data_IF_053524246558
#
_entry.id   IF_053524246558
#
_cell.length_a   1.000
_cell.length_b   1.000
_cell.length_c   1.000
_cell.angle_alpha   90.00
_cell.angle_beta   90.00
_cell.angle_gamma   90.00
#
_symmetry.space_group_name_H-M   'P 1'
#
loop_
_entity.id
_entity.type
_entity.pdbx_description
1 polymer ?
#
# COMPACT_ATOMS: atom_id res chain seq x y z
N UNK A 1 11.82 27.03 -32.91
CA UNK A 1 11.06 26.91 -31.95
C UNK A 1 9.87 26.67 -32.73
N UNK A 2 9.07 25.38 -32.81
CA UNK A 2 7.94 24.88 -33.03
C UNK A 2 6.70 24.98 -32.29
N UNK A 3 5.72 25.90 -32.11
CA UNK A 3 4.54 25.46 -31.39
C UNK A 3 3.78 24.15 -32.05
N UNK A 4 3.87 23.13 -32.09
CA UNK A 4 2.79 22.12 -32.35
C UNK A 4 1.75 22.96 -31.33
N UNK A 5 0.61 23.21 -31.61
CA UNK A 5 -0.90 23.28 -31.41
C UNK A 5 -1.46 21.81 -31.63
N UNK A 6 -1.23 21.24 -30.99
CA UNK A 6 -1.83 19.90 -31.04
C UNK A 6 -3.33 19.85 -31.21
N UNK A 7 -3.86 19.94 -32.22
CA UNK A 7 -5.24 19.91 -32.68
C UNK A 7 -6.37 19.11 -31.93
N UNK A 8 -7.49 19.73 -31.09
CA UNK A 8 -8.67 19.15 -30.12
C UNK A 8 -9.24 18.21 -31.17
N UNK A 9 -9.39 16.92 -31.13
CA UNK A 9 -10.18 15.78 -31.78
C UNK A 9 -11.09 16.42 -31.60
N UNK A 10 -12.67 15.83 -31.80
CA UNK A 10 -14.28 16.69 -31.77
C UNK A 10 -14.66 15.08 -32.34
N UNK A 11 -15.55 15.05 -32.07
CA UNK A 11 -17.05 13.57 -32.72
C UNK A 11 -17.73 14.38 -32.54
N UNK A 12 -19.04 14.10 -33.64
CA UNK A 12 -20.53 14.24 -33.37
C UNK A 12 -21.45 12.67 -33.27
N UNK A 13 -22.21 12.90 -32.20
CA UNK A 13 -22.97 11.63 -32.07
C UNK A 13 -24.48 12.01 -32.73
N UNK A 14 -25.09 11.76 -33.06
CA UNK A 14 -26.71 11.54 -33.90
C UNK A 14 -27.63 10.91 -33.52
N UNK A 15 -28.94 10.91 -33.14
CA UNK A 15 -29.64 9.71 -33.12
C UNK A 15 -31.09 10.62 -33.37
N UNK A 16 -31.87 9.68 -34.46
CA UNK A 16 -32.91 10.16 -35.25
C UNK A 16 -34.31 8.82 -34.21
N UNK A 17 -34.86 9.32 -33.51
CA UNK A 17 -36.35 8.39 -33.62
C UNK A 17 -37.10 7.95 -34.14
N UNK A 18 -38.49 7.55 -34.13
CA UNK A 18 -39.34 7.20 -35.03
C UNK A 18 -39.99 8.12 -35.21
N UNK A 19 -40.27 8.12 -33.72
CA UNK A 19 -41.55 9.11 -33.48
C UNK A 19 -41.09 10.49 -33.97
N UNK A 20 -39.64 11.10 -34.41
CA UNK A 20 -39.44 12.39 -34.88
C UNK A 20 -38.64 13.27 -33.95
N UNK A 21 -38.21 12.12 -32.66
CA UNK A 21 -37.41 12.94 -31.69
C UNK A 21 -35.91 13.19 -32.01
N UNK A 22 -35.07 13.83 -32.38
CA UNK A 22 -34.20 13.78 -32.84
C UNK A 22 -32.93 14.40 -31.70
N UNK A 23 -32.09 13.90 -31.63
CA UNK A 23 -30.57 14.32 -30.52
C UNK A 23 -29.19 14.36 -31.07
N UNK A 24 -28.04 15.27 -30.82
CA UNK A 24 -27.12 15.48 -31.68
C UNK A 24 -26.61 15.86 -29.98
N UNK A 25 -25.58 15.44 -29.98
CA UNK A 25 -24.03 15.53 -28.86
C UNK A 25 -22.36 15.46 -29.49
N UNK A 26 -21.86 16.72 -29.29
CA UNK A 26 -20.48 16.71 -29.88
C UNK A 26 -19.56 16.75 -28.59
N UNK A 27 -18.73 15.63 -28.61
CA UNK A 27 -17.74 15.03 -27.96
C UNK A 27 -16.63 15.78 -28.42
N UNK A 28 -15.76 16.10 -27.56
CA UNK A 28 -13.94 16.48 -27.49
C UNK A 28 -13.47 15.25 -26.74
N UNK A 29 -11.90 15.51 -27.13
CA UNK A 29 -11.12 14.58 -26.81
C UNK A 29 -10.82 15.50 -25.19
N UNK A 30 -10.53 14.35 -24.15
CA UNK A 30 -10.35 14.53 -22.83
C UNK A 30 -8.72 15.28 -22.92
N UNK A 31 -8.92 16.53 -21.99
CA UNK A 31 -7.32 16.67 -21.51
C UNK A 31 -6.15 15.62 -21.35
N UNK A 32 -5.11 16.08 -21.53
CA UNK A 32 -4.31 15.21 -21.44
C UNK A 32 -4.18 14.60 -19.59
N UNK A 33 -4.17 14.07 -19.22
CA UNK A 33 -3.64 13.55 -17.73
C UNK A 33 -2.19 13.61 -17.78
N UNK A 34 -2.08 14.10 -16.51
CA UNK A 34 -0.08 13.85 -16.58
C UNK A 34 -0.37 12.38 -15.65
N UNK A 35 0.83 11.85 -15.78
CA UNK A 35 1.55 10.78 -14.94
C UNK A 35 1.43 11.38 -13.51
N UNK A 36 0.51 10.29 -12.57
CA UNK A 36 0.47 10.90 -10.94
C UNK A 36 2.05 9.85 -10.56
N UNK A 37 3.24 11.11 -9.77
CA UNK A 37 4.36 10.80 -9.27
C UNK A 37 4.40 9.66 -8.30
N UNK A 38 4.62 8.66 -8.40
CA UNK A 38 4.32 7.68 -7.20
C UNK A 38 5.67 7.99 -5.80
N UNK A 39 5.56 8.09 -4.86
CA UNK A 39 6.40 7.77 -4.52
C UNK A 39 7.29 6.38 -4.35
N UNK A 40 8.24 6.04 -4.52
CA UNK A 40 9.36 4.79 -5.09
C UNK A 40 8.87 3.75 -3.53
N UNK A 41 8.13 3.12 -2.96
CA UNK A 41 7.53 2.19 -2.34
C UNK A 41 8.61 0.64 -1.84
N UNK A 42 8.79 -0.09 -1.20
CA UNK A 42 9.97 -0.98 -1.88
C UNK A 42 8.90 -2.18 -1.88
N UNK A 43 7.84 -2.14 -1.48
CA UNK A 43 6.23 -2.96 -1.72
C UNK A 43 5.10 -2.32 -1.95
N UNK A 44 4.28 -2.75 -2.62
CA UNK A 44 2.80 -2.85 -2.90
C UNK A 44 1.66 -4.10 -2.47
N UNK A 45 0.83 -3.67 -1.89
CA UNK A 45 -0.29 -4.65 -1.63
C UNK A 45 -1.42 -4.61 -3.06
N UNK A 46 -1.62 -5.63 -3.54
CA UNK A 46 -2.61 -5.88 -4.54
C UNK A 46 -3.55 -6.71 -3.53
N UNK A 47 -4.96 -6.36 -3.62
CA UNK A 47 -5.76 -6.93 -3.05
C UNK A 47 -7.21 -7.13 -3.93
N UNK A 48 -7.69 -8.18 -4.27
CA UNK A 48 -8.69 -9.07 -5.29
C UNK A 48 -10.07 -8.98 -3.66
N UNK A 49 -11.45 -8.89 -4.39
CA UNK A 49 -12.43 -9.46 -4.02
C UNK A 49 -13.60 -9.84 -4.41
N UNK A 50 -14.34 -10.41 -3.86
CA UNK A 50 -15.44 -11.21 -5.14
C UNK A 50 -16.46 -11.54 -4.19
N UNK A 51 -18.09 -11.60 -4.26
CA UNK A 51 -19.10 -12.47 -3.74
C UNK A 51 -18.89 -13.48 -3.31
N UNK A 52 -18.50 -14.57 -4.13
CA UNK A 52 -18.42 -15.87 -3.70
C UNK A 52 -16.95 -16.17 -4.45
N UNK A 53 -16.27 -17.61 -4.21
CA UNK A 53 -15.16 -17.78 -4.36
C UNK A 53 -15.11 -18.23 -5.39
N UNK A 54 -15.79 -18.60 -6.45
CA UNK A 54 -15.46 -18.64 -7.97
C UNK A 54 -15.74 -17.87 -8.49
N UNK A 55 -16.09 -16.66 -8.40
CA UNK A 55 -15.85 -15.16 -8.49
C UNK A 55 -14.50 -14.95 -8.83
N UNK A 56 -13.82 -15.04 -7.45
CA UNK A 56 -12.22 -14.45 -7.19
C UNK A 56 -11.30 -15.44 -7.87
N UNK A 57 -11.66 -16.68 -8.14
CA UNK A 57 -10.88 -17.45 -9.01
C UNK A 57 -11.06 -17.08 -10.30
N UNK A 58 -12.02 -16.51 -10.89
CA UNK A 58 -12.40 -15.73 -12.24
C UNK A 58 -11.61 -14.88 -12.39
N UNK A 59 -11.45 -13.72 -11.23
CA UNK A 59 -10.61 -12.34 -11.27
C UNK A 59 -9.14 -12.89 -11.18
N UNK A 60 -8.91 -13.35 -10.54
CA UNK A 60 -7.29 -14.21 -10.27
C UNK A 60 -6.99 -14.85 -11.91
N UNK A 61 -7.81 -15.31 -12.16
CA UNK A 61 -7.79 -15.83 -13.96
C UNK A 61 -7.57 -14.73 -14.60
N UNK A 62 -8.14 -13.76 -14.61
CA UNK A 62 -8.38 -12.16 -15.39
C UNK A 62 -6.95 -11.82 -14.85
N UNK A 63 -6.82 -11.23 -14.08
CA UNK A 63 -5.96 -10.54 -13.71
C UNK A 63 -4.27 -11.38 -13.72
N UNK A 64 -4.12 -12.74 -13.85
CA UNK A 64 -2.99 -13.27 -14.71
C UNK A 64 -2.72 -12.99 -16.24
N UNK A 65 -4.01 -13.01 -16.66
CA UNK A 65 -4.13 -12.81 -18.26
C UNK A 65 -3.89 -11.54 -18.57
N UNK A 66 -4.15 -10.65 -17.80
CA UNK A 66 -3.88 -9.69 -17.85
C UNK A 66 -2.47 -8.44 -17.67
N UNK A 67 -1.93 -9.65 -17.27
CA UNK A 67 -0.48 -9.21 -16.59
C UNK A 67 0.54 -9.96 -17.93
N UNK A 68 -0.03 -11.01 -18.06
CA UNK A 68 0.55 -11.63 -19.41
C UNK A 68 0.69 -10.59 -20.80
N UNK A 69 -0.17 -10.28 -20.86
CA UNK A 69 -1.34 -9.44 -22.23
C UNK A 69 -0.25 -8.36 -22.12
N UNK A 70 0.11 -7.57 -20.62
CA UNK A 70 0.62 -6.28 -20.68
C UNK A 70 1.92 -6.57 -19.81
N UNK A 71 3.16 -6.73 -20.22
CA UNK A 71 4.12 -7.05 -19.73
C UNK A 71 4.56 -5.21 -19.08
N UNK A 72 4.62 -4.29 -19.37
CA UNK A 72 5.07 -2.72 -19.43
C UNK A 72 3.90 -2.35 -18.31
N UNK A 73 3.07 -3.26 -17.28
CA UNK A 73 2.11 -2.55 -16.51
C UNK A 73 2.98 -2.33 -15.45
N UNK A 74 2.87 -0.75 -15.27
CA UNK A 74 3.31 -0.37 -14.06
C UNK A 74 2.18 -0.90 -12.51
N UNK A 75 3.37 -1.66 -11.87
CA UNK A 75 2.44 -2.67 -10.64
C UNK A 75 1.69 -1.50 -9.78
N UNK A 76 2.20 0.06 -9.33
CA UNK A 76 1.78 1.10 -8.62
C UNK A 76 0.76 1.39 -8.75
N UNK A 77 0.65 1.45 -10.25
CA UNK A 77 -0.72 2.02 -11.14
C UNK A 77 -1.72 1.10 -11.17
N UNK A 78 -1.62 -0.62 -11.07
CA UNK A 78 -2.04 -1.57 -11.13
C UNK A 78 -2.65 -1.53 -9.81
N UNK A 79 -2.06 -1.68 -8.86
CA UNK A 79 -2.32 -1.93 -7.07
C UNK A 79 -3.44 -0.79 -6.77
N UNK A 80 -2.77 0.65 -6.97
CA UNK A 80 -4.02 1.76 -6.86
C UNK A 80 -4.93 1.63 -7.40
N UNK A 81 -5.18 1.39 -8.53
CA UNK A 81 -6.62 0.96 -9.38
C UNK A 81 -7.09 0.12 -8.29
N UNK A 82 -6.66 -1.55 -8.49
CA UNK A 82 -7.69 -2.04 -7.98
C UNK A 82 -7.89 -1.95 -6.70
N UNK A 83 -7.09 -1.67 -6.20
CA UNK A 83 -7.62 -1.42 -4.13
C UNK A 83 -8.71 0.27 -4.56
N UNK A 84 -8.40 0.73 -5.36
CA UNK A 84 -9.50 2.27 -5.05
C UNK A 84 -10.47 2.39 -6.11
N UNK A 85 -10.49 1.61 -6.88
CA UNK A 85 -11.74 1.33 -8.20
C UNK A 85 -12.57 0.65 -7.52
N UNK A 86 -12.45 -0.39 -7.01
CA UNK A 86 -13.67 -1.79 -6.79
C UNK A 86 -14.10 -1.60 -5.23
N UNK A 87 -15.21 -2.17 -5.03
CA UNK A 87 -16.36 -2.17 -3.97
C UNK A 87 -14.89 -3.24 -3.22
N UNK A 88 -15.51 -3.21 -2.24
CA UNK A 88 -14.62 -4.69 -1.01
C UNK A 88 -15.95 -5.64 -0.45
N UNK A 89 -15.37 -6.78 -1.14
CA UNK A 89 -16.52 -8.11 -0.93
C UNK A 89 -16.00 -8.91 0.21
N UNK A 90 -16.87 -9.80 0.34
CA UNK A 90 -16.78 -11.03 1.58
C UNK A 90 -15.50 -12.00 1.28
N UNK A 91 -15.62 -11.92 0.08
CA UNK A 91 -13.73 -13.47 -0.24
C UNK A 91 -13.41 -12.53 -0.89
N UNK A 92 -11.88 -12.30 0.10
CA UNK A 92 -10.70 -11.43 -0.15
C UNK A 92 -9.50 -12.25 -0.69
N UNK A 93 -8.67 -11.85 -1.33
CA UNK A 93 -7.27 -12.14 -1.62
C UNK A 93 -6.18 -11.02 -1.46
N UNK A 94 -5.52 -11.05 -0.64
CA UNK A 94 -4.18 -9.66 -0.96
C UNK A 94 -2.68 -10.35 -0.92
N UNK A 95 -2.15 -9.81 -1.83
CA UNK A 95 -0.54 -10.09 -1.82
C UNK A 95 0.30 -8.64 -1.41
N UNK A 96 0.88 -8.99 -1.14
CA UNK A 96 2.46 -7.99 -0.60
C UNK A 96 3.76 -8.21 -2.01
N UNK A 97 3.62 -7.15 -2.43
CA UNK A 97 4.60 -7.63 -4.12
C UNK A 97 5.15 -6.34 -4.35
N UNK A 98 6.96 -6.79 -4.80
CA UNK A 98 7.76 -5.47 -5.15
C UNK A 98 7.89 -5.81 -6.67
N UNK A 99 7.35 -6.59 -7.19
CA UNK A 99 7.03 -7.09 -8.97
C UNK A 99 6.15 -7.63 -9.58
N UNK A 100 5.82 -6.84 -10.46
CA UNK A 100 4.70 -8.00 -11.31
C UNK A 100 5.07 -9.39 -11.71
N UNK A 101 6.29 -9.39 -11.72
CA UNK A 101 6.50 -10.85 -11.85
C UNK A 101 6.27 -11.99 -10.89
N UNK A 102 6.74 -11.38 -9.37
CA UNK A 102 6.17 -11.45 -8.15
C UNK A 102 4.81 -11.70 -7.93
N UNK A 103 3.59 -10.59 -7.98
CA UNK A 103 2.49 -10.57 -7.70
C UNK A 103 1.93 -11.97 -8.84
N UNK A 104 2.24 -12.13 -10.29
CA UNK A 104 1.86 -13.36 -11.26
C UNK A 104 2.07 -14.31 -10.26
N UNK A 105 3.57 -14.67 -10.09
CA UNK A 105 3.76 -15.92 -9.01
C UNK A 105 2.60 -16.41 -8.09
N UNK A 106 2.51 -15.01 -6.96
CA UNK A 106 1.88 -15.07 -5.77
C UNK A 106 0.40 -15.32 -6.32
N UNK A 107 -0.20 -14.77 -7.34
CA UNK A 107 -1.49 -15.20 -7.77
C UNK A 107 -1.85 -16.19 -8.00
N UNK A 108 -0.62 -17.25 -9.03
CA UNK A 108 -0.69 -18.70 -9.38
C UNK A 108 -0.29 -19.44 -7.92
N UNK A 109 0.25 -19.25 -7.34
CA UNK A 109 0.48 -20.17 -5.97
C UNK A 109 -0.91 -20.07 -4.94
N UNK A 110 -1.48 -18.93 -5.14
CA UNK A 110 -2.71 -18.48 -3.67
C UNK A 110 -3.46 -19.43 -3.57
N UNK A 111 -3.61 -20.62 -2.64
CA UNK A 111 -4.57 -21.40 -2.39
C UNK A 111 -5.70 -20.30 -2.03
N UNK A 112 -6.72 -20.81 -2.69
CA UNK A 112 -8.12 -19.84 -2.58
C UNK A 112 -9.09 -21.14 -1.60
N UNK A 113 -8.76 -22.89 -1.74
CA UNK A 113 -9.39 -23.52 -0.79
C UNK A 113 -9.52 -23.07 1.07
N UNK A 114 -8.36 -21.85 1.58
CA UNK A 114 -8.70 -21.50 2.34
C UNK A 114 -9.16 -20.14 2.68
N UNK A 115 -9.48 -19.54 1.49
CA UNK A 115 -10.15 -18.01 1.77
C UNK A 115 -11.85 -18.40 2.72
N UNK A 116 -11.89 -18.05 3.13
CA UNK A 116 -13.35 -17.83 4.00
C UNK A 116 -13.97 -16.26 4.13
N UNK A 117 -15.33 -16.15 3.71
CA UNK A 117 -15.95 -15.16 3.84
C UNK A 117 -15.81 -13.98 4.72
N UNK A 118 -15.13 -13.08 5.12
CA UNK A 118 -15.23 -11.95 5.84
C UNK A 118 -16.62 -11.35 6.16
N UNK A 119 -16.99 -11.58 7.95
CA UNK A 119 -18.64 -11.73 7.80
C UNK A 119 -18.96 -9.88 8.51
N UNK A 120 -17.72 -9.11 9.17
CA UNK A 120 -17.72 -8.41 9.81
C UNK A 120 -16.77 -7.65 9.92
N UNK A 121 -16.80 -6.34 10.14
CA UNK A 121 -15.24 -5.75 11.02
C UNK A 121 -14.95 -5.62 12.46
N UNK A 122 -14.33 -6.51 12.86
CA UNK A 122 -14.06 -6.99 13.96
C UNK A 122 -13.45 -5.23 15.09
N UNK A 123 -13.64 -5.83 15.92
CA UNK A 123 -13.42 -4.61 17.26
C UNK A 123 -11.55 -5.08 16.61
N UNK A 124 -11.12 -3.89 16.30
CA UNK A 124 -9.54 -3.84 16.28
C UNK A 124 -9.00 -3.09 17.82
N UNK A 125 -8.09 -3.67 18.20
CA UNK A 125 -6.82 -3.42 19.81
C UNK A 125 -5.48 -3.22 19.29
N UNK A 126 -4.63 -2.44 19.47
CA UNK A 126 -3.35 -2.71 19.57
C UNK A 126 -2.97 -3.04 20.47
N UNK A 127 -2.31 -4.00 20.32
CA UNK A 127 -1.15 -4.90 21.53
C UNK A 127 0.17 -4.67 21.16
N UNK A 128 1.08 -4.22 22.36
CA UNK A 128 2.43 -3.49 22.19
C UNK A 128 2.82 -4.51 23.05
N UNK A 129 3.62 -5.15 22.71
CA UNK A 129 4.83 -6.36 23.95
C UNK A 129 5.67 -5.68 24.54
N UNK A 130 6.02 -6.84 25.07
CA UNK A 130 6.41 -6.59 26.41
C UNK A 130 8.28 -6.54 25.86
N UNK A 131 9.14 -6.39 27.23
CA UNK A 131 10.54 -6.77 27.29
C UNK A 131 10.65 -8.42 27.07
N UNK A 132 11.77 -7.86 25.87
CA UNK A 132 12.26 -9.56 25.45
C UNK A 132 12.23 -9.50 24.01
N UNK A 133 11.65 -8.51 23.83
CA UNK A 133 11.18 -8.65 21.82
C UNK A 133 11.80 -8.13 20.74
N UNK A 134 13.07 -7.13 21.76
CA UNK A 134 13.90 -6.20 20.91
C UNK A 134 14.88 -7.07 20.44
N UNK A 135 15.15 -6.20 19.19
CA UNK A 135 16.21 -6.89 18.20
C UNK A 135 16.94 -5.94 17.41
N UNK A 136 18.16 -5.84 17.41
CA UNK A 136 19.18 -4.95 16.17
C UNK A 136 18.22 -4.56 14.93
N UNK A 137 18.31 -3.74 14.38
CA UNK A 137 17.89 -3.11 13.01
C UNK A 137 16.24 -2.98 13.30
N UNK A 138 15.62 -3.62 14.74
CA UNK A 138 13.95 -3.40 14.38
C UNK A 138 13.14 -2.14 13.78
N UNK A 139 12.54 -2.10 12.59
CA UNK A 139 12.16 -1.10 12.33
C UNK A 139 12.59 -0.68 11.19
N UNK A 140 14.23 -0.84 10.83
CA UNK A 140 15.22 -0.41 10.03
C UNK A 140 14.48 -0.41 8.48
N UNK A 141 13.65 -1.00 8.15
CA UNK A 141 13.91 -0.88 6.47
C UNK A 141 12.27 0.36 6.36
N UNK A 142 11.74 0.43 7.68
CA UNK A 142 10.71 1.74 7.54
C UNK A 142 11.14 2.79 8.33
N UNK A 143 12.39 2.91 8.89
CA UNK A 143 12.85 4.09 9.28
C UNK A 143 13.93 4.50 7.76
N UNK A 144 14.38 3.84 6.82
CA UNK A 144 15.14 4.13 5.70
C UNK A 144 13.52 4.31 4.51
N UNK A 145 12.17 4.04 4.65
CA UNK A 145 11.74 3.95 3.40
C UNK A 145 10.14 4.63 3.92
N UNK A 146 9.94 5.13 5.19
CA UNK A 146 8.28 5.78 5.04
C UNK A 146 8.46 6.84 6.04
N UNK A 147 8.73 7.96 5.86
CA UNK A 147 9.08 9.45 6.14
C UNK A 147 8.32 9.83 7.37
N UNK A 148 6.85 9.39 7.59
CA UNK A 148 6.18 9.20 9.10
C UNK A 148 6.96 8.42 10.42
N UNK A 149 7.29 7.45 9.45
CA UNK A 149 7.94 6.50 10.57
C UNK A 149 9.24 6.51 11.48
N UNK A 150 9.75 7.46 10.66
CA UNK A 150 11.21 8.10 10.45
C UNK A 150 11.17 8.86 11.47
N UNK A 151 10.35 10.26 11.51
CA UNK A 151 9.67 11.22 11.94
C UNK A 151 9.44 11.25 13.35
N UNK A 152 8.44 10.34 13.88
CA UNK A 152 8.30 9.92 15.10
C UNK A 152 9.45 8.67 15.96
N UNK A 153 9.88 8.17 14.88
CA UNK A 153 11.40 7.68 16.01
C UNK A 153 11.88 8.88 16.12
N UNK A 154 12.70 9.59 15.54
CA UNK A 154 13.55 10.83 15.67
C UNK A 154 13.19 11.97 16.71
N UNK A 155 11.84 11.77 16.34
CA UNK A 155 11.26 12.78 17.81
C UNK A 155 11.40 11.74 19.13
N UNK A 156 11.23 10.44 19.30
CA UNK A 156 11.66 9.82 20.45
C UNK A 156 12.86 9.83 20.94
N UNK A 157 13.64 9.81 19.74
CA UNK A 157 15.36 9.86 20.01
C UNK A 157 15.50 11.08 20.99
N UNK A 158 14.67 12.41 20.19
CA UNK A 158 15.45 13.60 20.27
C UNK A 158 15.25 13.99 22.01
N UNK A 159 13.73 13.73 22.52
CA UNK A 159 13.05 13.50 23.79
C UNK A 159 14.12 13.00 24.44
N UNK A 160 14.62 11.99 24.74
CA UNK A 160 15.75 11.17 25.24
C UNK A 160 17.06 11.51 25.71
N UNK A 161 17.39 12.74 24.40
CA UNK A 161 18.78 13.08 24.94
C UNK A 161 18.89 13.52 25.89
N UNK A 162 18.27 13.81 26.77
CA UNK A 162 18.07 14.59 28.18
C UNK A 162 18.71 13.70 29.11
N UNK A 163 18.10 12.51 29.49
CA UNK A 163 17.77 11.72 30.21
C UNK A 163 19.52 10.54 29.73
N UNK A 164 19.34 10.38 28.67
CA UNK A 164 20.50 9.17 28.13
C UNK A 164 21.72 9.36 27.69
N UNK A 165 23.24 9.38 27.79
CA UNK A 165 24.29 9.48 26.99
C UNK A 165 24.36 9.10 25.35
N UNK A 166 24.09 7.74 25.59
CA UNK A 166 24.17 7.18 24.35
C UNK A 166 22.84 6.94 23.51
N UNK A 167 22.92 7.40 22.13
CA UNK A 167 21.93 7.73 20.89
C UNK A 167 21.22 6.45 20.99
N UNK A 168 19.95 6.95 20.94
CA UNK A 168 18.84 5.64 20.62
C UNK A 168 18.73 5.45 19.58
N UNK A 169 19.18 6.17 17.91
CA UNK A 169 19.11 6.03 16.68
C UNK A 169 19.98 4.62 16.40
N UNK A 170 21.58 5.11 17.29
CA UNK A 170 22.45 4.38 17.28
C UNK A 170 22.60 2.86 18.11
N UNK A 171 21.32 2.69 19.18
CA UNK A 171 21.60 1.56 19.61
C UNK A 171 20.47 0.68 18.78
N UNK A 172 19.45 1.17 18.31
CA UNK A 172 18.40 0.98 17.67
C UNK A 172 18.96 0.32 15.98
N UNK A 173 19.98 0.76 15.59
CA UNK A 173 20.14 0.45 14.14
C UNK A 173 21.92 0.29 13.86
N UNK A 174 22.85 0.83 14.57
CA UNK A 174 23.94 -0.10 14.41
C UNK A 174 24.50 -1.05 15.49
N UNK A 175 24.99 -2.26 14.93
CA UNK A 175 25.68 -3.32 15.78
C UNK A 175 26.31 -3.17 16.82
N UNK A 176 27.75 -2.51 16.92
CA UNK A 176 28.28 -1.62 17.78
C UNK A 176 27.67 -1.94 19.25
N UNK A 177 26.33 -1.33 18.89
CA UNK A 177 25.59 -0.62 20.46
C UNK A 177 24.61 -1.94 20.48
N UNK A 178 24.11 -2.86 19.65
CA UNK A 178 23.55 -3.79 20.29
C UNK A 178 22.81 -4.65 21.40
N UNK A 179 24.04 -4.43 22.20
CA UNK A 179 24.23 -5.23 22.99
C UNK A 179 23.23 -4.64 24.44
N UNK A 180 23.53 -2.89 24.28
CA UNK A 180 22.56 -1.84 25.10
C UNK A 180 21.43 -2.78 24.75
N UNK A 181 20.42 -2.73 23.99
CA UNK A 181 19.11 -3.61 23.45
C UNK A 181 18.92 -3.90 24.90
N UNK A 182 19.98 -5.09 25.36
CA UNK A 182 19.80 -6.35 26.26
C UNK A 182 19.43 -5.94 27.77
N UNK A 183 19.83 -4.35 28.17
CA UNK A 183 20.02 -4.08 28.99
C UNK A 183 18.42 -3.11 29.11
N UNK A 184 17.53 -3.65 30.10
CA UNK A 184 16.23 -3.00 30.30
C UNK A 184 16.04 -1.72 30.40
N UNK A 185 17.06 -1.03 30.65
CA UNK A 185 16.94 0.82 30.78
C UNK A 185 17.36 1.19 29.38
N UNK A 186 17.58 0.39 28.17
CA UNK A 186 17.61 1.12 26.76
C UNK A 186 16.95 0.05 26.60
N UNK A 187 16.46 -0.95 26.20
CA UNK A 187 15.61 -2.22 26.16
C UNK A 187 14.20 -1.77 25.64
N UNK A 188 14.01 -1.10 26.72
CA UNK A 188 12.01 -0.73 27.76
C UNK A 188 11.67 0.49 26.35
N UNK A 189 12.63 1.73 26.83
CA UNK A 189 12.94 2.32 25.66
C UNK A 189 12.99 2.38 24.14
N UNK A 190 13.42 1.48 23.95
CA UNK A 190 13.89 1.14 21.94
C UNK A 190 12.42 0.72 21.68
N UNK A 191 12.16 -0.44 22.54
CA UNK A 191 10.76 -0.80 22.01
C UNK A 191 9.89 0.16 22.28
N UNK A 192 9.62 0.98 23.26
CA UNK A 192 8.26 1.91 23.01
C UNK A 192 8.85 3.12 22.00
N UNK A 193 9.91 3.13 21.78
CA UNK A 193 9.97 4.02 20.42
C UNK A 193 9.22 3.48 19.01
N UNK A 194 10.18 2.48 18.48
CA UNK A 194 9.57 1.16 17.47
C UNK A 194 7.72 1.19 17.32
N UNK A 195 7.30 0.75 18.30
CA UNK A 195 5.88 0.51 18.96
C UNK A 195 5.02 2.04 18.57
N UNK A 196 5.92 2.94 19.62
CA UNK A 196 4.88 4.57 19.29
C UNK A 196 4.79 4.75 17.66
N UNK A 197 6.01 4.37 17.11
CA UNK A 197 6.13 4.97 15.70
C UNK A 197 4.96 3.99 14.45
N UNK A 198 5.05 2.61 15.14
CA UNK A 198 4.30 1.82 14.45
C UNK A 198 2.72 2.14 14.30
N UNK A 199 2.14 2.42 15.97
CA UNK A 199 0.96 2.90 16.01
C UNK A 199 0.83 4.43 14.67
N UNK A 200 1.68 4.74 15.51
CA UNK A 200 1.69 6.43 14.50
C UNK A 200 0.84 5.80 13.07
N UNK A 201 2.04 4.90 12.03
CA UNK A 201 1.84 4.66 11.15
C UNK A 201 0.75 4.13 10.85
N UNK A 202 0.17 3.45 11.55
CA UNK A 202 -1.10 2.53 11.51
C UNK A 202 -2.02 3.36 11.57
N UNK A 203 -2.41 4.37 12.49
CA UNK A 203 -3.24 5.58 12.31
C UNK A 203 -3.34 6.64 11.12
N UNK A 204 -2.07 6.61 10.54
CA UNK A 204 -2.21 7.43 9.18
C UNK A 204 -2.73 6.89 8.17
N UNK A 205 -2.50 5.66 8.58
CA UNK A 205 -3.76 4.46 7.17
C UNK A 205 -4.99 4.38 7.83
N UNK A 206 -5.57 5.37 8.50
CA UNK A 206 -7.25 5.26 8.99
C UNK A 206 -7.63 3.99 9.86
N UNK A 207 -6.32 3.25 10.13
CA UNK A 207 -6.39 2.26 11.47
C UNK A 207 -6.54 2.41 12.96
N UNK A 208 -7.86 2.88 13.24
CA UNK A 208 -7.95 3.15 14.55
C UNK A 208 -7.73 1.82 15.74
N UNK A 209 -7.50 1.55 16.52
CA UNK A 209 -7.68 0.83 17.51
C UNK A 209 -9.15 1.43 18.49
#
# INVERSE_FOLDING_TARGET
MACSTKKIRYAGVSSFGFTGTNAHIILSESPPRSKDSHLPRPFHIFALSAHSLAALQQEREHFIDLIDDHPDIELASLCKTVNCSRSSLSMRLSLAVRSVVELRQGLEAYDLQNVLPISSASKLVFLFAGEGMQYTKMGWMLYQSHPLFQLEVDKCCELLKEYYTESFTDILFHEDKASLLHESQYGQPALFIIEYALARLWLSFGITP
#
